data_IF_831241149735
#
_entry.id   IF_831241149735
#
_cell.length_a   1.000
_cell.length_b   1.000
_cell.length_c   1.000
_cell.angle_alpha   90.00
_cell.angle_beta   90.00
_cell.angle_gamma   90.00
#
_symmetry.space_group_name_H-M   'P 1'
#
loop_
_entity.id
_entity.type
_entity.pdbx_description
1 polymer ?
#
# COMPACT_ATOMS: atom_id res chain seq x y z
N UNK A 1 1.05 -3.65 19.84
CA UNK A 1 1.05 -5.18 18.96
C UNK A 1 0.54 -5.00 17.70
N UNK A 2 1.28 -4.35 16.51
CA UNK A 2 0.76 -4.53 15.08
C UNK A 2 0.99 -6.01 14.71
N UNK A 3 0.19 -6.69 13.88
CA UNK A 3 -0.02 -7.91 13.44
C UNK A 3 1.05 -7.93 12.32
N UNK A 4 2.40 -8.92 12.18
CA UNK A 4 2.94 -9.20 10.76
C UNK A 4 2.02 -8.87 9.78
N UNK A 5 2.07 -8.03 9.10
CA UNK A 5 1.62 -8.43 8.22
C UNK A 5 1.57 -9.64 6.70
N UNK A 6 0.15 -10.67 6.78
CA UNK A 6 0.90 -11.69 6.41
C UNK A 6 0.83 -11.80 4.35
N UNK A 7 1.98 -12.27 4.31
CA UNK A 7 1.86 -12.75 2.86
C UNK A 7 1.09 -12.56 1.84
N UNK A 8 0.07 -11.75 1.37
CA UNK A 8 -0.53 -12.20 0.35
C UNK A 8 0.27 -12.70 -1.01
N UNK A 9 -0.70 -13.71 -1.45
CA UNK A 9 0.23 -13.89 -3.03
C UNK A 9 -0.11 -12.59 -3.72
N UNK A 10 1.00 -13.08 -4.66
CA UNK A 10 0.71 -12.02 -6.21
C UNK A 10 -0.25 -11.95 -6.44
N UNK A 11 -0.86 -10.88 -6.13
CA UNK A 11 -2.58 -10.55 -7.03
C UNK A 11 -2.29 -10.25 -8.52
N UNK A 12 -2.59 -10.78 -9.41
CA UNK A 12 -2.33 -11.20 -10.79
C UNK A 12 -3.16 -9.66 -10.95
N UNK A 13 -2.34 -8.74 -11.55
CA UNK A 13 -2.92 -6.87 -12.01
C UNK A 13 -4.10 -7.17 -12.14
N UNK A 14 -4.68 -6.68 -11.50
CA UNK A 14 -6.29 -5.61 -11.87
C UNK A 14 -6.46 -5.29 -13.17
N UNK A 15 -7.08 -5.66 -13.80
CA UNK A 15 -7.76 -5.40 -15.27
C UNK A 15 -8.64 -4.08 -14.67
N UNK A 16 -8.21 -2.68 -14.89
CA UNK A 16 -9.00 -1.83 -14.67
C UNK A 16 -10.15 -1.03 -15.94
N UNK A 17 -11.22 -0.70 -15.81
CA UNK A 17 -11.82 -0.31 -16.96
C UNK A 17 -11.30 1.06 -17.17
N UNK A 18 -11.12 2.12 -17.83
CA UNK A 18 -11.13 3.57 -18.13
C UNK A 18 -11.88 4.38 -16.25
N UNK A 19 -13.14 4.32 -16.83
CA UNK A 19 -13.58 4.88 -15.43
C UNK A 19 -13.22 4.42 -14.38
N UNK A 20 -12.95 2.80 -13.75
CA UNK A 20 -12.09 2.36 -12.77
C UNK A 20 -10.50 3.25 -12.95
N UNK A 21 -10.28 3.42 -13.76
CA UNK A 21 -8.88 4.11 -13.72
C UNK A 21 -9.19 5.40 -12.71
N UNK A 22 -10.13 6.25 -13.76
CA UNK A 22 -10.33 7.46 -13.08
C UNK A 22 -10.35 7.68 -11.99
N UNK A 23 -11.76 6.77 -11.25
CA UNK A 23 -11.91 6.59 -9.64
C UNK A 23 -10.55 6.23 -9.42
N UNK A 24 -9.22 5.34 -10.06
CA UNK A 24 -8.17 5.19 -8.83
C UNK A 24 -7.14 6.20 -8.61
N UNK A 25 -7.40 7.69 -9.54
CA UNK A 25 -6.34 8.82 -9.75
C UNK A 25 -7.19 9.39 -8.52
N UNK A 26 -8.67 9.90 -8.78
CA UNK A 26 -9.46 10.53 -8.16
C UNK A 26 -9.23 10.16 -6.42
N UNK A 27 -8.92 8.59 -5.97
CA UNK A 27 -8.95 8.12 -4.67
C UNK A 27 -7.57 7.93 -4.28
N UNK A 28 -6.60 8.22 -5.10
CA UNK A 28 -5.36 8.45 -4.52
C UNK A 28 -5.11 9.95 -3.66
N UNK A 29 -5.51 10.83 -4.04
CA UNK A 29 -5.82 12.42 -3.29
C UNK A 29 -6.78 12.42 -2.10
N UNK A 30 -6.87 13.37 -1.52
CA UNK A 30 -7.27 13.46 -0.10
C UNK A 30 -8.87 13.16 -0.69
N UNK A 31 -9.86 13.33 0.13
CA UNK A 31 -11.36 13.54 -0.43
C UNK A 31 -11.46 14.49 0.22
N UNK A 32 -12.48 15.08 -0.54
CA UNK A 32 -13.34 16.54 -0.45
C UNK A 32 -13.65 17.07 1.19
N UNK A 33 -13.44 17.86 1.84
CA UNK A 33 -14.04 17.66 3.06
C UNK A 33 -15.92 18.34 3.35
N UNK A 34 -16.41 17.43 3.06
CA UNK A 34 -18.58 18.15 2.74
C UNK A 34 -18.94 16.91 3.29
N UNK A 35 -20.44 17.13 3.47
CA UNK A 35 -21.46 16.45 4.15
C UNK A 35 -21.52 14.91 3.21
N UNK A 36 -21.30 15.32 1.60
CA UNK A 36 -21.09 13.76 0.94
C UNK A 36 -19.96 13.89 -0.35
N UNK A 37 -18.90 13.41 0.34
CA UNK A 37 -17.23 13.50 -0.06
C UNK A 37 -17.31 12.76 -1.63
N UNK A 38 -18.28 11.53 -1.54
CA UNK A 38 -18.45 10.21 -2.52
C UNK A 38 -19.22 10.77 -3.40
N UNK A 39 -20.54 11.87 -3.54
CA UNK A 39 -20.94 12.40 -4.71
C UNK A 39 -19.93 13.39 -5.29
N UNK A 40 -19.78 14.35 -4.38
CA UNK A 40 -18.11 15.12 -5.43
C UNK A 40 -16.95 14.24 -6.08
N UNK A 41 -16.83 13.22 -5.73
CA UNK A 41 -15.97 11.68 -6.47
C UNK A 41 -16.76 11.14 -7.86
N UNK A 42 -17.89 11.26 -7.56
CA UNK A 42 -19.26 10.66 -8.56
C UNK A 42 -19.33 11.43 -9.16
N UNK A 43 -19.25 13.08 -9.48
CA UNK A 43 -19.75 13.92 -10.48
C UNK A 43 -18.93 14.13 -11.59
N UNK A 44 -17.29 13.60 -11.48
CA UNK A 44 -16.20 13.66 -12.25
C UNK A 44 -16.54 12.19 -12.87
N UNK A 45 -17.06 11.79 -12.64
CA UNK A 45 -17.41 9.99 -13.38
C UNK A 45 -18.72 9.87 -14.00
N UNK A 46 -19.18 10.75 -13.69
CA UNK A 46 -21.24 10.94 -13.75
C UNK A 46 -21.74 9.28 -13.69
N UNK A 47 -21.16 9.23 -11.88
CA UNK A 47 -21.75 7.95 -11.04
C UNK A 47 -22.05 8.50 -10.31
N UNK A 48 -23.41 7.95 -9.46
CA UNK A 48 -23.41 8.39 -7.95
C UNK A 48 -22.43 7.72 -6.95
N UNK A 49 -22.64 8.77 -5.60
CA UNK A 49 -22.01 8.61 -4.37
C UNK A 49 -22.04 6.75 -4.25
N UNK A 50 -23.27 6.25 -4.28
CA UNK A 50 -23.28 4.73 -4.07
C UNK A 50 -22.57 3.82 -4.88
N UNK A 51 -22.37 4.22 -6.06
CA UNK A 51 -22.14 3.70 -7.53
C UNK A 51 -20.38 3.56 -6.58
N UNK A 52 -19.68 4.57 -6.38
CA UNK A 52 -18.33 4.92 -5.55
C UNK A 52 -17.87 4.04 -4.94
N UNK A 53 -19.26 4.12 -3.42
CA UNK A 53 -18.96 3.05 -2.33
C UNK A 53 -18.93 1.56 -2.53
N UNK A 54 -19.75 1.63 -3.46
CA UNK A 54 -19.91 0.52 -3.84
C UNK A 54 -18.41 -0.11 -4.87
N UNK A 55 -18.01 0.39 -5.45
CA UNK A 55 -16.93 -0.15 -6.10
C UNK A 55 -15.65 -0.13 -5.42
N UNK A 56 -15.39 0.77 -4.14
CA UNK A 56 -14.32 0.96 -3.45
C UNK A 56 -14.50 -0.42 -2.22
N UNK A 57 -15.37 -0.75 -2.04
CA UNK A 57 -16.20 -1.91 -1.22
C UNK A 57 -16.23 -3.11 -1.76
N UNK A 58 -16.18 -3.23 -3.12
CA UNK A 58 -15.59 -4.58 -3.76
C UNK A 58 -14.24 -5.13 -4.10
N UNK A 59 -13.20 -3.82 -4.36
CA UNK A 59 -12.31 -3.28 -4.60
C UNK A 59 -11.53 -3.63 -2.83
N UNK A 60 -12.03 -3.57 -1.77
CA UNK A 60 -11.46 -3.58 -0.58
C UNK A 60 -11.66 -5.57 -0.31
N UNK A 61 -12.89 -6.18 -0.66
CA UNK A 61 -13.13 -7.78 -0.97
C UNK A 61 -11.77 -8.35 -1.71
N UNK A 62 -11.72 -7.91 -2.85
CA UNK A 62 -10.97 -8.79 -3.33
C UNK A 62 -9.17 -8.17 -3.41
N UNK A 63 -9.25 -6.81 -2.43
CA UNK A 63 -7.58 -6.82 -2.08
C UNK A 63 -6.94 -6.13 -2.73
N UNK A 64 -7.66 -5.61 -4.05
CA UNK A 64 -7.17 -4.46 -4.54
C UNK A 64 -6.63 -3.34 -3.77
N UNK A 65 -7.56 -2.57 -2.92
CA UNK A 65 -7.58 -1.81 -1.78
C UNK A 65 -7.35 -2.17 -0.29
N UNK A 66 -6.28 -2.34 -0.28
CA UNK A 66 -5.70 -2.61 1.50
C UNK A 66 -6.19 -1.76 2.68
N UNK A 67 -6.51 -0.76 2.21
CA UNK A 67 -7.41 -0.18 3.40
C UNK A 67 -7.91 0.83 2.93
N UNK A 68 -9.40 1.55 2.98
CA UNK A 68 -9.21 2.45 2.93
C UNK A 68 -9.74 4.02 4.52
N UNK A 69 -9.10 4.83 4.38
CA UNK A 69 -8.97 5.59 5.87
C UNK A 69 -8.10 6.69 6.32
N UNK A 70 -7.97 6.98 7.40
CA UNK A 70 -7.32 7.97 7.44
C UNK A 70 -5.63 7.54 7.42
N UNK A 71 -4.72 8.62 7.27
CA UNK A 71 -3.10 8.51 7.46
C UNK A 71 -3.15 9.10 8.54
N UNK A 72 -2.38 8.55 9.73
CA UNK A 72 -1.54 9.47 10.92
C UNK A 72 -0.22 10.17 10.43
N UNK A 73 -0.04 11.27 10.87
CA UNK A 73 1.61 11.66 10.69
C UNK A 73 2.78 10.62 12.01
N UNK A 74 3.34 10.28 10.91
CA UNK A 74 4.32 8.87 11.69
C UNK A 74 5.47 9.99 13.01
N UNK A 75 5.47 11.17 12.49
CA UNK A 75 6.89 12.12 12.85
C UNK A 75 6.62 11.85 14.32
N UNK A 76 5.35 11.78 14.55
CA UNK A 76 4.63 12.37 16.37
C UNK A 76 5.28 10.63 17.32
N UNK A 77 5.83 9.79 16.44
CA UNK A 77 5.92 8.41 16.96
C UNK A 77 7.32 7.86 17.36
N UNK A 78 8.14 9.29 17.29
CA UNK A 78 9.85 8.76 18.09
C UNK A 78 10.59 8.35 17.60
N UNK A 79 10.46 8.18 15.92
CA UNK A 79 11.80 7.58 15.34
C UNK A 79 12.42 8.77 14.73
N UNK A 80 13.38 9.28 15.60
CA UNK A 80 14.60 10.39 14.47
C UNK A 80 14.94 10.52 13.57
N UNK A 81 15.49 9.40 12.66
CA UNK A 81 16.77 9.20 12.27
C UNK A 81 15.86 8.14 11.04
N UNK A 82 15.58 7.97 9.61
CA UNK A 82 15.76 6.66 8.90
C UNK A 82 17.43 6.27 8.62
N UNK A 83 17.34 4.90 8.03
CA UNK A 83 18.47 4.32 7.49
C UNK A 83 18.50 3.04 6.34
N UNK A 84 19.07 2.85 5.47
CA UNK A 84 19.04 2.50 4.50
C UNK A 84 20.34 1.71 4.47
N UNK A 85 20.63 0.51 4.41
CA UNK A 85 22.01 -0.30 4.46
C UNK A 85 21.75 -1.64 3.26
N UNK A 86 22.91 -1.63 2.55
CA UNK A 86 22.84 -2.51 1.29
C UNK A 86 24.00 -3.09 1.36
N UNK A 87 23.73 -4.72 1.50
CA UNK A 87 24.56 -5.77 1.42
C UNK A 87 24.64 -6.22 0.27
N UNK A 88 26.45 -6.43 0.16
CA UNK A 88 26.68 -7.55 -1.13
C UNK A 88 26.82 -8.89 -0.26
N UNK A 89 26.40 -10.05 -0.89
CA UNK A 89 26.61 -11.07 -0.25
C UNK A 89 26.42 -12.16 -1.31
N UNK A 90 26.93 -13.17 -0.67
CA UNK A 90 26.57 -14.82 -1.57
C UNK A 90 25.06 -15.18 -1.50
N UNK A 91 24.70 -15.53 -2.77
CA UNK A 91 23.04 -16.16 -2.00
C UNK A 91 22.73 -17.25 -1.58
N UNK A 92 23.70 -18.13 -0.78
CA UNK A 92 23.60 -18.97 0.27
C UNK A 92 23.69 -18.56 1.54
N UNK A 93 24.25 -17.40 1.69
CA UNK A 93 24.10 -15.98 2.98
C UNK A 93 22.48 -15.44 3.13
N UNK A 94 22.13 -15.19 2.15
CA UNK A 94 21.07 -14.80 2.03
C UNK A 94 20.10 -14.93 3.32
N UNK A 95 19.17 -15.99 3.21
CA UNK A 95 18.37 -16.50 4.22
C UNK A 95 19.07 -16.36 5.72
N UNK A 96 20.26 -17.03 6.10
CA UNK A 96 20.41 -17.04 7.10
C UNK A 96 20.90 -15.44 7.53
N UNK A 97 21.07 -14.09 6.67
CA UNK A 97 21.28 -13.23 7.41
C UNK A 97 19.67 -12.16 7.44
N UNK A 98 19.02 -12.91 6.21
CA UNK A 98 17.39 -12.76 6.52
C UNK A 98 16.94 -12.64 8.21
N UNK A 99 17.09 -13.70 7.97
CA UNK A 99 16.66 -13.90 9.50
C UNK A 99 17.64 -13.07 10.95
N UNK A 100 18.29 -13.01 10.66
CA UNK A 100 19.28 -11.72 11.48
C UNK A 100 18.73 -10.60 11.90
N UNK A 101 18.28 -10.22 10.37
CA UNK A 101 18.24 -8.65 10.27
C UNK A 101 16.44 -8.48 10.75
N UNK A 102 15.41 -9.66 10.57
CA UNK A 102 13.99 -9.59 10.68
C UNK A 102 13.87 -9.32 11.91
N UNK A 103 14.71 -10.07 12.68
CA UNK A 103 14.41 -10.17 14.59
C UNK A 103 15.07 -8.80 15.10
N UNK A 104 15.57 -7.80 14.60
CA UNK A 104 15.57 -6.42 15.09
C UNK A 104 14.64 -5.49 14.92
N UNK A 105 13.88 -5.33 16.01
CA UNK A 105 13.05 -4.54 16.51
C UNK A 105 12.99 -2.66 15.96
N UNK A 106 14.34 -2.50 15.33
CA UNK A 106 14.30 -1.15 14.49
C UNK A 106 14.34 -1.47 13.01
N UNK A 107 14.65 -2.87 12.55
CA UNK A 107 14.24 -3.25 11.40
C UNK A 107 12.72 -3.20 11.02
N UNK A 108 12.50 -2.33 10.16
CA UNK A 108 10.93 -2.06 9.60
C UNK A 108 10.50 -3.23 8.57
N UNK A 109 11.73 -3.14 7.85
CA UNK A 109 11.83 -3.57 6.22
C UNK A 109 12.74 -4.40 5.77
N UNK A 110 13.05 -5.58 5.13
CA UNK A 110 13.99 -5.97 4.91
C UNK A 110 13.71 -7.15 3.21
N UNK A 111 14.30 -6.66 2.34
CA UNK A 111 14.26 -6.84 1.13
C UNK A 111 15.23 -7.65 -0.01
N UNK A 112 15.11 -8.93 -0.29
CA UNK A 112 15.84 -9.02 -1.66
C UNK A 112 15.70 -8.33 -2.62
N UNK A 113 16.49 -8.21 -3.65
CA UNK A 113 16.74 -7.75 -4.79
C UNK A 113 17.56 -8.36 -5.58
N UNK A 114 17.33 -9.07 -6.77
CA UNK A 114 18.19 -9.12 -7.80
C UNK A 114 19.17 -8.54 -8.24
N UNK A 115 20.18 -8.71 -8.27
CA UNK A 115 21.34 -7.58 -8.71
C UNK A 115 21.08 -7.96 -10.71
N UNK A 116 21.35 -6.44 -11.34
CA UNK A 116 21.26 -6.53 -12.52
C UNK A 116 23.15 -6.94 -12.66
N UNK A 117 23.29 -7.66 -13.51
CA UNK A 117 24.55 -7.82 -14.11
C UNK A 117 25.04 -6.94 -15.40
N UNK A 118 26.09 -6.40 -15.31
CA UNK A 118 26.39 -5.15 -16.21
C UNK A 118 26.90 -6.11 -17.25
#
# INVERSE_FOLDING_TARGET
MTAKPSSRPSAEPAEFSEDQKQLVRILQESLPVTASPFDEVAEQLGWSGEQVIHQIDQWRVEGVVRRFGTVMNHWRLGFAANGMAVFRMEDDRIDEAAKLLVSCDDISHCYRRPSIDG
#
